data_IF_297220192849
#
_entry.id   IF_297220192849
#
_cell.length_a   1.000
_cell.length_b   1.000
_cell.length_c   1.000
_cell.angle_alpha   90.00
_cell.angle_beta   90.00
_cell.angle_gamma   90.00
#
_symmetry.space_group_name_H-M   'P 1'
#
loop_
_entity.id
_entity.type
_entity.pdbx_description
1 polymer ?
#
# COMPACT_ATOMS: atom_id res chain seq x y z
N UNK A 1 -24.47 26.19 -25.29
CA UNK A 1 -24.86 25.81 -23.82
C UNK A 1 -24.27 24.58 -23.62
N UNK A 2 -23.23 24.41 -22.79
CA UNK A 2 -21.96 23.32 -22.35
C UNK A 2 -23.03 22.55 -21.51
N UNK A 3 -23.26 21.16 -21.34
CA UNK A 3 -23.31 20.72 -20.37
C UNK A 3 -22.78 20.25 -19.42
N UNK A 4 -23.23 20.91 -18.32
CA UNK A 4 -22.60 20.65 -16.91
C UNK A 4 -23.25 19.85 -16.54
N UNK A 5 -22.73 19.03 -16.47
CA UNK A 5 -22.49 17.22 -15.97
C UNK A 5 -23.25 17.94 -13.71
N UNK A 6 -24.57 17.17 -14.12
CA UNK A 6 -24.91 17.45 -12.38
C UNK A 6 -23.89 16.72 -11.62
N UNK A 7 -23.27 17.86 -10.26
CA UNK A 7 -23.15 17.19 -9.41
C UNK A 7 -23.94 16.18 -8.51
N UNK A 8 -23.63 15.25 -8.98
CA UNK A 8 -24.80 13.67 -8.53
C UNK A 8 -23.85 13.32 -7.57
N UNK A 9 -24.42 13.62 -6.24
CA UNK A 9 -23.45 13.35 -5.10
C UNK A 9 -23.28 11.29 -5.03
N UNK A 10 -22.03 11.02 -5.32
CA UNK A 10 -21.53 9.73 -5.87
C UNK A 10 -21.56 8.96 -4.21
N UNK A 11 -22.44 8.01 -3.87
CA UNK A 11 -21.73 7.52 -2.37
C UNK A 11 -21.15 6.49 -2.83
N UNK A 12 -20.30 5.91 -3.05
CA UNK A 12 -19.36 4.72 -2.99
C UNK A 12 -18.84 4.25 -1.70
N UNK A 13 -19.84 2.81 -1.86
CA UNK A 13 -19.32 1.97 -0.63
C UNK A 13 -18.46 0.75 -0.91
N UNK A 14 -17.19 0.79 -1.18
CA UNK A 14 -16.25 -0.08 -0.75
C UNK A 14 -16.53 -1.62 -0.16
N UNK A 15 -16.52 -2.44 -0.86
CA UNK A 15 -16.57 -4.01 -0.40
C UNK A 15 -15.24 -4.39 0.47
N UNK A 16 -15.99 -4.45 1.55
CA UNK A 16 -14.35 -5.15 2.19
C UNK A 16 -13.75 -4.08 3.13
N UNK A 17 -13.93 -2.82 2.73
CA UNK A 17 -12.95 -1.40 3.27
C UNK A 17 -11.62 -1.39 2.91
N UNK A 18 -11.41 -2.38 1.64
CA UNK A 18 -10.10 -2.46 1.15
C UNK A 18 -10.42 -1.70 -0.03
N UNK A 19 -9.01 -0.97 -0.43
CA UNK A 19 -8.30 -0.23 -1.67
C UNK A 19 -7.62 -0.71 -1.76
N UNK A 20 -7.60 -1.55 -3.29
CA UNK A 20 -6.15 -1.82 -3.39
C UNK A 20 -5.55 -1.21 -4.95
N UNK A 21 -4.22 -1.03 -4.75
CA UNK A 21 -3.25 -0.25 -5.63
C UNK A 21 -3.25 -1.48 -6.53
N UNK A 22 -3.47 -2.22 -6.83
CA UNK A 22 -2.89 -3.23 -8.21
C UNK A 22 -4.09 -2.96 -9.42
N UNK A 23 -5.01 -2.04 -9.01
CA UNK A 23 -6.51 -2.32 -9.82
C UNK A 23 -5.59 -0.47 -10.83
N UNK A 24 -4.29 0.32 -10.70
CA UNK A 24 -3.68 1.42 -11.42
C UNK A 24 -2.94 0.23 -12.90
N UNK A 25 -2.61 -1.25 -12.16
CA UNK A 25 -1.93 -2.16 -13.23
C UNK A 25 -2.97 -2.63 -13.70
N UNK A 26 -4.31 -2.35 -13.73
CA UNK A 26 -5.14 -3.67 -14.64
C UNK A 26 -5.19 -2.88 -16.08
N UNK A 27 -5.43 -4.16 -16.82
CA UNK A 27 -5.43 -4.21 -17.98
C UNK A 27 -6.83 -3.23 -18.65
N UNK A 28 -8.00 -3.26 -17.94
CA UNK A 28 -9.12 -2.72 -18.17
C UNK A 28 -9.08 -1.28 -17.25
N UNK A 29 -8.07 -0.90 -16.90
CA UNK A 29 -7.76 0.64 -16.25
C UNK A 29 -7.33 1.60 -17.58
N UNK A 30 -8.84 2.40 -16.99
CA UNK A 30 -8.75 3.56 -18.63
C UNK A 30 -7.63 4.51 -18.52
N UNK A 31 -7.06 4.58 -19.77
CA UNK A 31 -5.97 5.59 -20.29
C UNK A 31 -6.59 6.57 -20.16
N UNK A 32 -7.59 6.94 -20.16
CA UNK A 32 -8.53 8.75 -19.99
C UNK A 32 -9.55 8.24 -19.26
N UNK A 33 -9.54 8.14 -17.70
CA UNK A 33 -10.53 7.90 -17.08
C UNK A 33 -11.23 9.19 -16.94
N UNK A 34 -12.99 8.59 -16.97
CA UNK A 34 -13.77 9.91 -16.95
C UNK A 34 -14.05 10.35 -15.81
N UNK A 35 -14.44 11.33 -15.40
CA UNK A 35 -14.33 12.67 -14.15
C UNK A 35 -14.91 11.67 -13.48
N UNK A 36 -16.29 10.77 -13.63
CA UNK A 36 -17.17 10.20 -12.54
C UNK A 36 -16.08 9.00 -12.09
N UNK A 37 -15.09 8.28 -13.35
CA UNK A 37 -14.43 7.34 -12.86
C UNK A 37 -13.30 7.58 -11.86
N UNK A 38 -13.00 9.10 -12.09
CA UNK A 38 -12.08 9.36 -11.24
C UNK A 38 -12.02 10.16 -9.65
N UNK A 39 -13.61 10.36 -9.55
CA UNK A 39 -14.18 11.06 -8.39
C UNK A 39 -14.44 9.31 -7.51
N UNK A 40 -15.25 8.58 -8.52
CA UNK A 40 -15.16 7.12 -7.76
C UNK A 40 -14.13 6.56 -7.11
N UNK A 41 -13.15 6.52 -7.69
CA UNK A 41 -11.78 6.22 -7.29
C UNK A 41 -11.35 6.63 -5.72
N UNK A 42 -11.67 8.16 -6.00
CA UNK A 42 -11.15 9.44 -5.10
C UNK A 42 -11.83 8.86 -3.53
N UNK A 43 -13.18 8.89 -3.79
CA UNK A 43 -14.28 8.93 -2.50
C UNK A 43 -13.82 7.18 -2.23
N UNK A 44 -13.94 5.86 -2.87
CA UNK A 44 -13.20 4.93 -2.80
C UNK A 44 -12.18 5.04 -1.71
N UNK A 45 -10.89 5.81 -1.89
CA UNK A 45 -9.43 6.12 -1.22
C UNK A 45 -9.77 6.90 0.14
N UNK A 46 -10.92 7.56 0.04
CA UNK A 46 -11.46 8.17 1.13
C UNK A 46 -11.92 7.84 2.14
N UNK A 47 -12.96 6.44 2.05
CA UNK A 47 -13.54 5.75 2.54
C UNK A 47 -13.24 4.48 3.07
N UNK A 48 -11.82 4.24 2.63
CA UNK A 48 -11.39 3.08 3.52
C UNK A 48 -10.95 2.86 4.08
N UNK A 49 -10.50 1.83 5.48
CA UNK A 49 -10.00 1.52 6.39
C UNK A 49 -8.35 0.97 5.57
N UNK A 50 -8.31 0.39 4.81
CA UNK A 50 -7.37 -0.66 4.57
C UNK A 50 -6.66 -0.41 2.85
N UNK A 51 -5.80 -0.06 2.97
CA UNK A 51 -4.89 0.20 1.52
C UNK A 51 -4.10 -1.00 1.60
N UNK A 52 -4.10 -1.95 0.77
CA UNK A 52 -3.50 -2.99 0.12
C UNK A 52 -2.74 -2.84 -1.12
N UNK A 53 -1.99 -3.78 -1.41
CA UNK A 53 -0.91 -4.24 -2.83
C UNK A 53 -1.13 -5.86 -2.98
N UNK A 54 -2.13 -6.09 -3.18
CA UNK A 54 -2.08 -7.73 -3.78
C UNK A 54 -1.45 -8.05 -4.40
N UNK A 55 0.06 -9.29 -4.55
CA UNK A 55 0.89 -9.44 -5.88
C UNK A 55 0.12 -10.64 -6.22
N UNK A 56 -0.08 -10.66 -7.19
CA UNK A 56 -0.46 -11.94 -8.62
C UNK A 56 0.36 -12.10 -9.75
N UNK A 57 0.26 -13.35 -10.36
CA UNK A 57 0.92 -13.87 -11.50
C UNK A 57 1.10 -12.16 -12.48
N UNK A 58 0.22 -11.62 -12.43
CA UNK A 58 0.40 -10.39 -13.56
C UNK A 58 1.41 -9.32 -12.85
N UNK A 59 1.83 -9.36 -12.02
CA UNK A 59 2.74 -8.27 -11.55
C UNK A 59 4.08 -8.97 -11.51
N UNK A 60 4.14 -9.92 -12.20
CA UNK A 60 5.77 -10.72 -12.39
C UNK A 60 5.65 -10.62 -13.90
N UNK A 61 4.53 -10.75 -14.68
CA UNK A 61 4.98 -10.58 -16.17
C UNK A 61 4.60 -8.78 -16.67
N UNK A 62 3.67 -7.92 -16.51
CA UNK A 62 3.83 -6.74 -16.38
C UNK A 62 4.82 -5.72 -16.21
N UNK A 63 5.40 -4.82 -16.77
CA UNK A 63 6.34 -3.61 -16.23
C UNK A 63 5.26 -2.59 -14.93
N UNK A 64 5.86 -2.52 -13.86
CA UNK A 64 5.63 -1.92 -12.66
C UNK A 64 5.97 -0.57 -12.28
N UNK A 65 6.96 -0.54 -12.88
CA UNK A 65 7.96 0.51 -13.16
C UNK A 65 7.64 1.99 -13.82
N UNK A 66 6.41 1.78 -15.02
CA UNK A 66 5.77 2.46 -15.90
C UNK A 66 4.58 2.62 -15.74
N UNK A 67 4.03 3.28 -14.48
CA UNK A 67 2.30 2.96 -14.41
C UNK A 67 1.83 4.46 -15.47
N UNK A 68 1.13 4.13 -16.04
CA UNK A 68 0.45 5.25 -17.21
C UNK A 68 0.04 6.40 -16.45
N UNK A 69 0.06 7.66 -16.83
CA UNK A 69 -0.24 8.92 -16.21
C UNK A 69 -0.84 9.10 -15.82
N UNK A 70 -2.41 8.96 -16.29
CA UNK A 70 -3.47 8.66 -15.24
C UNK A 70 -3.87 7.97 -14.43
N UNK A 71 -3.28 6.90 -14.41
CA UNK A 71 -2.53 5.95 -13.25
C UNK A 71 -2.11 7.17 -12.18
N UNK A 72 -0.60 7.67 -12.07
CA UNK A 72 -0.36 8.68 -11.48
C UNK A 72 -0.53 9.76 -11.18
N UNK A 73 -1.43 10.52 -11.77
CA UNK A 73 -2.33 11.60 -11.97
C UNK A 73 -3.37 11.22 -10.56
N UNK A 74 -4.07 10.55 -11.02
CA UNK A 74 -5.29 9.96 -9.84
C UNK A 74 -4.19 9.42 -8.38
N UNK A 75 -3.63 8.39 -8.32
CA UNK A 75 -3.14 8.02 -7.20
C UNK A 75 -2.27 8.95 -6.19
N UNK A 76 -1.64 10.30 -7.28
CA UNK A 76 -1.23 11.53 -6.19
C UNK A 76 -2.70 12.73 -5.62
N UNK A 77 -3.70 11.96 -5.99
CA UNK A 77 -4.80 13.37 -5.22
C UNK A 77 -5.05 12.04 -4.44
N UNK A 78 -4.83 10.99 -4.55
CA UNK A 78 -5.46 9.94 -3.67
C UNK A 78 -5.58 10.61 -1.90
N UNK A 79 -7.00 10.28 -1.31
CA UNK A 79 -6.62 11.16 0.36
C UNK A 79 -6.87 9.58 1.31
N UNK A 80 -6.27 9.46 2.17
CA UNK A 80 -6.93 8.27 2.79
C UNK A 80 -6.90 8.48 4.57
N UNK A 81 -7.57 9.24 4.64
CA UNK A 81 -7.77 10.10 6.12
C UNK A 81 -8.01 8.93 7.13
N UNK A 82 -9.07 7.77 6.51
CA UNK A 82 -9.37 6.57 7.53
C UNK A 82 -8.60 5.75 7.41
N UNK A 83 -7.33 5.31 6.66
CA UNK A 83 -6.54 4.37 6.84
C UNK A 83 -6.03 3.96 8.23
N UNK A 84 -6.22 2.74 8.44
CA UNK A 84 -5.29 2.07 9.63
C UNK A 84 -4.50 1.00 9.52
N UNK A 85 -4.94 0.18 8.23
CA UNK A 85 -4.44 -1.07 8.13
C UNK A 85 -3.65 -1.21 6.33
N UNK A 86 -2.29 -1.04 6.48
CA UNK A 86 -1.95 -1.15 5.12
C UNK A 86 -1.21 -2.66 5.25
N UNK A 87 -1.43 -3.47 3.74
CA UNK A 87 -1.22 -4.78 3.69
C UNK A 87 -0.36 -4.59 2.37
N UNK A 88 0.67 -5.86 2.59
CA UNK A 88 1.24 -6.58 1.15
C UNK A 88 1.01 -7.92 1.23
N UNK A 89 0.20 -8.38 0.38
CA UNK A 89 -0.35 -9.64 0.69
C UNK A 89 -0.22 -10.46 -0.66
N UNK A 90 0.05 -11.82 -1.22
CA UNK A 90 -0.53 -12.71 -2.15
C UNK A 90 -1.99 -12.59 -2.50
N UNK A 91 -1.90 -12.49 -4.00
CA UNK A 91 -3.75 -12.92 -5.06
C UNK A 91 -4.02 -14.76 -3.86
N UNK A 92 -5.28 -14.80 -3.64
CA UNK A 92 -5.61 -16.00 -3.04
C UNK A 92 -4.96 -17.10 -4.14
N UNK A 93 -4.71 -18.17 -3.76
CA UNK A 93 -4.30 -19.07 -4.68
C UNK A 93 -2.83 -19.07 -5.09
N UNK A 94 -2.01 -18.05 -5.49
CA UNK A 94 -0.69 -17.19 -5.89
C UNK A 94 0.20 -18.13 -4.98
N UNK A 95 0.67 -18.98 -5.43
CA UNK A 95 1.98 -19.29 -4.97
C UNK A 95 3.39 -18.96 -5.86
N UNK A 96 4.39 -18.08 -5.73
CA UNK A 96 5.02 -17.42 -6.50
C UNK A 96 5.87 -18.34 -7.34
N UNK A 97 6.54 -18.27 -7.87
CA UNK A 97 8.12 -18.94 -8.54
C UNK A 97 9.03 -19.03 -7.61
N UNK A 98 9.48 -20.13 -7.34
CA UNK A 98 11.09 -20.09 -6.50
C UNK A 98 12.02 -18.56 -7.25
N UNK A 99 12.74 -18.12 -6.33
CA UNK A 99 13.65 -17.30 -6.83
C UNK A 99 13.17 -16.29 -7.67
N UNK A 100 11.97 -15.97 -8.00
CA UNK A 100 11.15 -14.48 -8.29
C UNK A 100 11.30 -13.34 -7.20
N UNK A 101 11.89 -12.39 -8.04
CA UNK A 101 12.11 -10.86 -7.29
C UNK A 101 11.01 -10.00 -6.71
N UNK A 102 11.14 -9.34 -5.57
CA UNK A 102 9.75 -8.95 -4.96
C UNK A 102 9.47 -7.42 -5.52
N UNK A 103 8.18 -7.74 -6.26
CA UNK A 103 8.10 -6.50 -6.97
C UNK A 103 8.36 -4.86 -6.42
N UNK A 104 8.29 -4.15 -6.82
CA UNK A 104 8.20 -2.60 -6.44
C UNK A 104 7.23 -1.97 -7.44
N UNK A 105 5.83 -1.85 -7.07
CA UNK A 105 5.57 -1.14 -8.12
C UNK A 105 5.42 0.57 -7.95
N UNK A 106 5.46 1.25 -8.70
CA UNK A 106 5.74 2.73 -9.31
C UNK A 106 4.68 3.01 -8.24
N UNK A 107 3.55 3.20 -8.35
CA UNK A 107 2.51 3.60 -8.33
C UNK A 107 2.38 4.14 -6.62
N UNK A 108 3.01 3.28 -5.81
CA UNK A 108 3.22 3.79 -4.70
C UNK A 108 4.08 4.39 -3.86
N UNK A 109 5.16 4.92 -4.72
CA UNK A 109 5.89 6.08 -4.42
C UNK A 109 5.07 7.23 -4.92
N UNK A 110 4.21 7.14 -5.78
CA UNK A 110 3.11 8.30 -6.28
C UNK A 110 2.21 8.68 -4.99
N UNK A 111 1.85 8.48 -4.31
CA UNK A 111 0.55 8.57 -3.11
C UNK A 111 0.94 9.51 -1.92
N UNK A 112 0.22 10.13 -1.69
CA UNK A 112 0.37 11.06 -0.57
C UNK A 112 0.78 10.13 1.02
N UNK A 113 1.39 10.39 2.36
CA UNK A 113 1.70 10.35 3.39
C UNK A 113 0.34 10.05 3.35
N UNK A 114 0.21 8.16 4.46
CA UNK A 114 -1.11 7.56 5.02
C UNK A 114 -0.78 8.59 6.27
N UNK A 115 -1.79 9.43 6.48
CA UNK A 115 -1.24 10.07 8.21
C UNK A 115 -1.92 9.18 9.33
N UNK A 116 -3.09 8.75 8.78
CA UNK A 116 -3.79 7.69 10.31
C UNK A 116 -3.07 6.32 10.54
N UNK A 117 -2.56 5.77 9.19
CA UNK A 117 -1.72 4.38 9.41
C UNK A 117 -1.09 3.79 10.17
N UNK A 118 -1.68 3.01 11.06
CA UNK A 118 -1.69 2.11 12.48
C UNK A 118 -0.35 0.86 12.48
N UNK A 119 -0.81 0.41 11.42
CA UNK A 119 -0.51 -1.17 11.05
C UNK A 119 0.21 -1.41 9.68
N UNK A 120 1.31 -2.07 9.72
CA UNK A 120 2.06 -2.22 8.04
C UNK A 120 2.02 -3.94 7.94
N UNK A 121 1.01 -4.29 8.04
CA UNK A 121 1.44 -6.42 7.47
C UNK A 121 1.93 -6.76 6.20
N UNK A 122 2.48 -7.59 6.07
CA UNK A 122 3.17 -7.75 5.03
C UNK A 122 3.12 -9.44 5.23
N UNK A 123 2.69 -10.35 4.14
CA UNK A 123 2.09 -11.64 4.38
C UNK A 123 2.69 -12.15 2.99
N UNK A 124 3.44 -11.76 2.22
CA UNK A 124 4.11 -12.26 1.00
C UNK A 124 5.64 -12.47 1.29
N UNK A 125 6.53 -13.49 0.74
CA UNK A 125 7.47 -13.45 0.73
C UNK A 125 8.00 -12.43 -0.62
N UNK A 126 7.61 -12.11 -1.63
CA UNK A 126 7.13 -10.95 -2.65
C UNK A 126 7.08 -9.64 -1.57
N UNK A 127 6.84 -9.89 -1.04
CA UNK A 127 6.13 -8.23 -0.55
C UNK A 127 7.29 -7.55 0.14
N UNK A 128 8.25 -7.75 -0.33
CA UNK A 128 9.51 -6.87 0.28
C UNK A 128 10.02 -5.74 -0.35
N UNK A 129 9.78 -5.50 -1.54
CA UNK A 129 9.89 -4.21 -2.23
C UNK A 129 8.38 -3.42 -2.66
N UNK A 130 7.54 -3.81 -2.47
CA UNK A 130 5.91 -3.22 -2.26
C UNK A 130 6.17 -2.32 -0.90
N UNK A 131 6.35 -3.53 -0.09
CA UNK A 131 6.47 -3.31 1.83
C UNK A 131 7.04 -2.11 2.32
N UNK A 132 8.25 -1.89 1.36
CA UNK A 132 9.23 -0.82 1.69
C UNK A 132 8.61 0.28 1.23
N UNK A 133 8.21 0.26 0.06
CA UNK A 133 7.45 1.17 -0.39
C UNK A 133 6.06 2.00 0.55
N UNK A 134 5.78 1.06 0.77
CA UNK A 134 4.25 1.18 1.55
C UNK A 134 4.73 2.01 3.18
N UNK A 135 6.13 1.48 3.81
CA UNK A 135 6.73 1.80 5.05
C UNK A 135 7.03 3.73 4.72
N UNK A 136 7.69 4.08 3.54
CA UNK A 136 7.86 5.11 3.46
C UNK A 136 6.55 5.70 3.48
N UNK A 137 5.58 5.87 2.96
CA UNK A 137 4.18 6.25 3.48
C UNK A 137 3.17 6.14 4.27
N UNK A 138 4.20 5.17 5.65
CA UNK A 138 3.38 5.62 6.86
C UNK A 138 3.97 7.05 7.65
N UNK A 139 3.07 7.25 8.63
CA UNK A 139 2.84 8.61 9.01
C UNK A 139 4.51 8.75 9.98
N UNK A 140 4.64 9.82 9.55
CA UNK A 140 6.17 10.94 10.44
C UNK A 140 6.07 11.35 11.21
N UNK A 141 4.94 11.96 12.07
CA UNK A 141 4.79 12.95 13.11
C UNK A 141 5.08 11.53 14.44
N UNK A 142 5.62 11.84 15.51
CA UNK A 142 5.47 11.20 16.34
C UNK A 142 4.58 10.96 16.97
N UNK A 143 3.52 11.88 16.87
CA UNK A 143 2.20 11.69 17.64
C UNK A 143 1.53 10.80 16.97
N UNK A 144 1.97 10.21 15.78
CA UNK A 144 0.80 9.12 15.09
C UNK A 144 2.22 8.30 14.93
N UNK A 145 2.34 7.40 15.95
CA UNK A 145 3.27 6.24 15.80
C UNK A 145 2.67 4.77 15.06
N UNK A 146 3.28 4.45 14.44
CA UNK A 146 3.08 3.14 13.86
C UNK A 146 2.81 2.31 15.39
N UNK A 147 1.67 1.40 15.27
CA UNK A 147 1.44 0.47 16.22
C UNK A 147 2.04 -0.92 16.55
N UNK A 148 1.79 -0.87 15.21
CA UNK A 148 2.25 -2.63 14.74
C UNK A 148 2.90 -3.04 13.00
N UNK A 149 4.30 -3.86 13.03
CA UNK A 149 4.57 -4.01 11.58
C UNK A 149 4.56 -5.47 11.94
N UNK A 150 3.88 -6.03 11.07
CA UNK A 150 3.41 -7.51 11.18
C UNK A 150 4.49 -8.12 9.56
N UNK A 151 5.59 -8.83 9.78
CA UNK A 151 5.96 -9.24 8.60
C UNK A 151 6.07 -10.93 8.92
N UNK A 152 5.56 -11.72 7.70
CA UNK A 152 5.53 -12.83 7.73
C UNK A 152 6.59 -13.96 7.89
N UNK A 153 6.29 -14.86 7.66
CA UNK A 153 7.74 -15.47 8.20
C UNK A 153 8.14 -15.85 6.89
N UNK A 154 7.64 -15.87 5.70
CA UNK A 154 7.96 -16.11 4.09
C UNK A 154 8.80 -14.80 3.55
N UNK A 155 8.58 -13.69 4.22
CA UNK A 155 9.26 -12.51 4.10
C UNK A 155 11.42 -12.79 4.41
N UNK A 156 11.70 -12.07 3.41
CA UNK A 156 13.74 -12.65 3.38
C UNK A 156 13.98 -11.69 4.42
N UNK A 157 14.84 -11.77 5.23
CA UNK A 157 15.99 -11.44 6.16
C UNK A 157 16.07 -9.68 5.96
N UNK A 158 16.73 -9.81 4.78
CA UNK A 158 17.38 -8.35 4.37
C UNK A 158 15.73 -7.86 3.87
N UNK A 159 14.62 -8.68 3.24
CA UNK A 159 13.71 -7.93 2.73
C UNK A 159 12.98 -7.04 4.42
N UNK A 160 13.01 -7.86 5.33
CA UNK A 160 12.11 -7.29 6.50
C UNK A 160 13.00 -6.03 7.42
N UNK A 161 14.42 -6.28 7.35
CA UNK A 161 15.44 -5.63 7.48
C UNK A 161 15.51 -3.96 6.65
N UNK A 162 14.96 -4.04 5.07
CA UNK A 162 14.58 -3.12 4.09
C UNK A 162 13.28 -2.37 4.56
N UNK A 163 12.27 -2.98 4.84
CA UNK A 163 10.96 -2.56 5.38
C UNK A 163 11.18 -1.89 6.93
N UNK A 164 11.72 -1.99 7.61
CA UNK A 164 12.08 -1.52 8.75
C UNK A 164 12.71 -0.37 9.03
N UNK A 165 14.09 -0.65 8.12
CA UNK A 165 14.72 0.93 7.63
C UNK A 165 13.85 2.04 6.85
N UNK A 166 13.27 1.30 5.90
CA UNK A 166 12.43 2.25 5.33
C UNK A 166 11.01 2.81 5.79
N UNK A 167 10.86 2.70 7.36
CA UNK A 167 9.96 3.22 8.17
C UNK A 167 10.89 4.49 8.50
N UNK A 168 12.12 4.66 8.75
CA UNK A 168 13.15 5.36 9.04
C UNK A 168 13.36 5.62 10.61
N UNK A 169 14.43 6.13 11.07
CA UNK A 169 14.86 6.14 12.44
C UNK A 169 13.96 7.12 13.35
N UNK A 170 13.59 8.25 12.40
CA UNK A 170 12.42 8.65 13.65
C UNK A 170 11.34 8.58 13.78
N UNK A 171 10.45 7.46 13.52
CA UNK A 171 9.41 6.75 13.31
C UNK A 171 9.73 6.08 15.03
N UNK A 172 8.51 5.92 15.63
CA UNK A 172 7.81 5.08 16.89
C UNK A 172 6.99 4.40 16.87
N UNK A 173 7.69 2.55 16.46
CA UNK A 173 7.61 1.86 16.39
C UNK A 173 7.17 1.09 17.36
N UNK A 174 5.90 0.77 18.00
CA UNK A 174 5.64 -0.03 19.09
C UNK A 174 5.55 -1.61 19.58
N UNK A 175 5.18 -2.44 18.21
CA UNK A 175 5.39 -4.04 18.66
C UNK A 175 5.78 -3.82 17.12
N UNK A 176 6.65 -5.06 16.61
CA UNK A 176 7.35 -5.76 15.84
C UNK A 176 6.91 -7.11 15.44
N UNK A 177 5.88 -7.53 14.73
CA UNK A 177 5.68 -9.45 15.08
C UNK A 177 6.69 -10.01 13.55
N UNK A 178 7.51 -11.20 13.67
CA UNK A 178 7.89 -11.72 12.77
C UNK A 178 7.56 -13.30 12.89
N UNK A 179 6.41 -13.61 11.61
CA UNK A 179 5.62 -15.05 12.01
C UNK A 179 4.50 -14.77 12.55
N UNK A 180 4.09 -15.66 13.15
CA UNK A 180 3.38 -16.40 14.42
C UNK A 180 4.16 -15.72 16.36
N UNK A 181 5.58 -14.90 15.84
CA UNK A 181 6.43 -14.52 17.42
C UNK A 181 6.31 -12.92 17.51
N UNK A 182 6.05 -12.45 18.17
CA UNK A 182 5.58 -10.80 18.71
C UNK A 182 7.29 -10.55 19.66
N UNK A 183 7.59 -9.18 18.80
CA UNK A 183 8.58 -9.27 19.96
C UNK A 183 8.38 -7.15 20.29
N UNK A 184 8.29 -7.32 21.04
CA UNK A 184 7.77 -5.62 21.49
C UNK A 184 9.36 -4.62 21.54
N UNK A 185 9.44 -3.89 20.93
CA UNK A 185 10.50 -2.97 20.60
C UNK A 185 10.20 -1.77 21.74
N UNK A 186 10.96 -2.57 22.89
CA UNK A 186 11.35 -1.31 23.44
C UNK A 186 12.28 -0.58 23.07
N UNK A 187 12.76 0.55 23.10
CA UNK A 187 13.35 1.84 22.70
C UNK A 187 15.23 1.12 22.70
N UNK A 188 15.80 1.77 21.57
CA UNK A 188 16.78 2.33 21.18
C UNK A 188 18.07 1.21 21.68
N UNK A 189 18.43 0.18 20.35
CA UNK A 189 19.14 -0.64 19.65
C UNK A 189 19.23 -0.23 18.77
N UNK A 190 20.71 0.58 18.33
CA UNK A 190 20.90 0.51 16.56
C UNK A 190 21.35 -0.98 15.97
N UNK A 191 20.67 -1.11 15.00
CA UNK A 191 20.88 -1.54 14.29
C UNK A 191 22.31 -1.99 13.35
N UNK A 192 23.34 -2.81 14.33
CA UNK A 192 24.64 -3.55 13.62
C UNK A 192 24.27 -4.53 13.29
#
# INVERSE_FOLDING_TARGET
TCCTSPDVPLSVTTGGNIFNLAVFYADAFPPRPSPFIKTAIQEAAQQTMCVAYTISQDDLTHPLDDPSQAAVEIAKTLLFDKVKWVSVDNANGFVPPPGTTSPAPAIISHLQQLPTGRILHISSGLGGGAGRLMAEKMPREVERRVERVQLGSDVGTEERSGVLRALGAEREVLTVEVGRQAISVTQGGAFD
#
